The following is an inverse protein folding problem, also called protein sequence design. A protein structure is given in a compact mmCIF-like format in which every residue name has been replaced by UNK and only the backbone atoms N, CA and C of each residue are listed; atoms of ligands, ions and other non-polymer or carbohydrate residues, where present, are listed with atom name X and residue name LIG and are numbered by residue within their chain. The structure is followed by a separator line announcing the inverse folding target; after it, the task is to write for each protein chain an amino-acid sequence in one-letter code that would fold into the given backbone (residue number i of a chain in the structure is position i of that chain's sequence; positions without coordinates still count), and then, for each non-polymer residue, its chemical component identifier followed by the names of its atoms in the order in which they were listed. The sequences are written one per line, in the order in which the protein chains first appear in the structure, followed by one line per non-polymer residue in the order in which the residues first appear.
data_IF_721772006523
#
_entry.id   IF_721772006523
#
_cell.length_a   1.000
_cell.length_b   1.000
_cell.length_c   1.000
_cell.angle_alpha   90.00
_cell.angle_beta   90.00
_cell.angle_gamma   90.00
#
_symmetry.space_group_name_H-M   'P 1'
#
loop_
_entity.id
_entity.type
_entity.pdbx_description
1 polymer ?
#
# COMPACT_ATOMS: atom_id res chain seq x y z
N UNK A 1 -16.42 -14.27 -5.65
CA UNK A 1 -15.38 -14.25 -4.60
C UNK A 1 -15.70 -12.68 -3.77
N UNK A 2 -16.46 -13.49 -2.75
CA UNK A 2 -16.27 -11.68 -1.93
C UNK A 2 -14.84 -11.40 -1.39
N UNK A 3 -13.78 -10.46 -1.29
CA UNK A 3 -12.81 -10.51 -0.64
C UNK A 3 -13.21 -9.93 0.97
N UNK A 4 -14.67 -9.86 1.15
CA UNK A 4 -14.78 -9.53 2.70
C UNK A 4 -15.51 -10.91 3.47
N UNK A 5 -15.34 -11.82 3.45
CA UNK A 5 -15.02 -12.79 3.55
C UNK A 5 -13.97 -14.03 4.23
N UNK A 6 -12.67 -12.99 4.35
CA UNK A 6 -11.50 -13.96 4.21
C UNK A 6 -11.07 -13.34 5.26
N UNK A 7 -11.15 -11.99 6.18
CA UNK A 7 -10.51 -11.67 7.03
C UNK A 7 -10.86 -12.31 8.24
N UNK A 8 -9.87 -12.86 9.27
CA UNK A 8 -9.92 -12.72 10.56
C UNK A 8 -10.59 -11.66 11.69
N UNK A 9 -10.92 -11.67 12.66
CA UNK A 9 -11.42 -10.94 14.06
C UNK A 9 -9.69 -10.20 14.14
N UNK A 10 -8.89 -10.52 14.21
CA UNK A 10 -7.92 -9.57 14.24
C UNK A 10 -7.12 -8.70 12.94
N UNK A 11 -7.51 -9.07 12.43
CA UNK A 11 -6.50 -8.44 10.35
C UNK A 11 -7.95 -7.75 10.09
N UNK A 12 -9.41 -7.81 10.92
CA UNK A 12 -10.32 -6.79 10.61
C UNK A 12 -10.59 -6.25 11.54
N UNK A 13 -9.97 -5.97 13.08
CA UNK A 13 -9.72 -5.17 13.82
C UNK A 13 -8.46 -3.88 13.19
N UNK A 14 -7.32 -4.51 12.74
CA UNK A 14 -6.37 -3.72 12.37
C UNK A 14 -7.14 -2.94 11.30
N UNK A 15 -7.62 -3.08 10.15
CA UNK A 15 -7.98 -2.32 9.33
C UNK A 15 -9.08 -1.57 9.53
N UNK A 16 -10.45 -1.60 10.53
CA UNK A 16 -10.63 -0.44 10.75
C UNK A 16 -10.27 0.24 12.00
N UNK A 17 -8.96 -0.05 12.49
CA UNK A 17 -8.05 0.93 13.04
C UNK A 17 -7.52 1.39 12.17
N UNK A 18 -6.97 1.24 10.99
CA UNK A 18 -6.18 1.81 10.09
C UNK A 18 -7.17 3.07 9.56
N UNK A 19 -8.47 2.72 8.66
CA UNK A 19 -9.40 3.39 8.24
C UNK A 19 -9.46 4.28 8.97
N UNK A 20 -10.16 4.54 10.37
CA UNK A 20 -10.37 5.20 11.47
C UNK A 20 -9.37 6.27 11.44
N UNK A 21 -7.92 5.75 11.34
CA UNK A 21 -7.13 6.96 11.78
C UNK A 21 -6.74 7.77 10.22
N UNK A 22 -6.76 6.83 9.00
CA UNK A 22 -7.08 7.44 7.87
C UNK A 22 -7.66 8.87 7.39
N UNK A 23 -9.28 8.65 8.00
CA UNK A 23 -10.18 9.33 8.06
C UNK A 23 -9.87 10.60 8.55
N UNK A 24 -9.08 10.29 10.30
CA UNK A 24 -9.25 11.39 10.68
C UNK A 24 -8.20 12.21 10.25
N UNK A 25 -6.72 11.85 9.75
CA UNK A 25 -5.94 12.56 9.61
C UNK A 25 -6.24 13.51 7.63
N UNK A 26 -6.91 12.41 7.15
CA UNK A 26 -7.38 13.61 5.92
C UNK A 26 -8.40 14.46 5.96
N UNK A 27 -9.55 13.88 7.03
CA UNK A 27 -10.07 15.01 7.50
C UNK A 27 -9.69 16.30 8.20
N UNK A 28 -8.08 16.35 8.61
CA UNK A 28 -7.63 17.41 9.35
C UNK A 28 -6.24 18.18 8.36
N UNK A 29 -6.18 17.48 7.68
CA UNK A 29 -4.97 18.08 6.61
C UNK A 29 -3.86 17.72 7.52
N UNK A 30 -3.78 17.02 8.02
CA UNK A 30 -2.86 16.79 8.78
C UNK A 30 -1.58 15.99 8.21
N UNK A 31 -0.06 16.14 8.64
CA UNK A 31 1.08 15.21 8.13
C UNK A 31 0.81 13.87 8.07
N UNK A 32 2.47 13.71 7.23
CA UNK A 32 2.00 12.52 6.70
C UNK A 32 2.43 11.27 8.13
N UNK A 33 1.64 9.68 7.88
CA UNK A 33 1.62 9.15 8.71
C UNK A 33 2.07 8.15 7.97
N UNK A 34 3.09 6.96 8.48
CA UNK A 34 3.55 5.69 7.71
C UNK A 34 2.85 4.76 9.20
N UNK A 35 2.42 3.38 8.66
CA UNK A 35 1.59 2.48 9.67
C UNK A 35 2.60 1.41 9.26
N UNK A 36 3.37 0.30 10.32
CA UNK A 36 3.53 -0.71 10.45
C UNK A 36 2.60 -1.65 10.76
N UNK A 37 3.01 -2.97 10.15
CA UNK A 37 2.20 -3.85 10.37
C UNK A 37 3.08 -5.08 10.30
N UNK A 38 3.79 -5.41 11.44
CA UNK A 38 4.86 -7.17 11.45
C UNK A 38 4.16 -7.76 11.54
N UNK A 39 4.33 -9.05 11.08
CA UNK A 39 3.60 -10.18 11.00
C UNK A 39 4.31 -11.04 10.30
N UNK A 40 4.95 -12.76 10.57
CA UNK A 40 5.27 -13.29 9.83
C UNK A 40 5.26 -13.79 8.43
N UNK A 41 5.93 -14.63 7.65
CA UNK A 41 5.01 -15.76 6.40
C UNK A 41 3.87 -16.27 7.04
N UNK A 42 3.13 -15.78 5.81
CA UNK A 42 1.56 -16.51 6.16
C UNK A 42 0.37 -16.11 6.95
N UNK A 43 0.66 -14.88 7.57
CA UNK A 43 -0.24 -13.92 8.88
C UNK A 43 -1.32 -13.06 7.70
N UNK A 44 -1.25 -13.82 6.70
CA UNK A 44 -2.53 -13.04 5.61
C UNK A 44 -2.30 -11.51 5.59
N UNK A 45 -1.09 -10.81 5.50
CA UNK A 45 -0.71 -9.54 5.38
C UNK A 45 -1.14 -8.44 4.46
N UNK A 46 -0.68 -9.73 2.72
CA UNK A 46 -1.01 -9.42 1.67
C UNK A 46 -2.77 -9.77 1.30
N UNK A 47 -3.28 -10.42 2.23
CA UNK A 47 -4.83 -10.41 2.27
C UNK A 47 -5.31 -9.24 2.59
N UNK A 48 -4.54 -8.64 3.44
CA UNK A 48 -5.28 -7.42 4.27
C UNK A 48 -5.22 -5.99 3.80
N UNK A 49 -3.99 -6.02 2.75
CA UNK A 49 -3.30 -5.27 2.46
C UNK A 49 -4.95 -5.10 0.57
N UNK A 50 -4.73 -6.38 0.32
CA UNK A 50 -6.09 -6.62 -1.08
C UNK A 50 -7.38 -5.73 -0.40
N UNK A 51 -7.61 -6.38 0.68
CA UNK A 51 -8.90 -6.34 1.23
C UNK A 51 -8.94 -5.01 1.51
N UNK A 52 -8.28 -3.80 1.88
CA UNK A 52 -8.03 -2.49 2.24
C UNK A 52 -8.37 -1.56 0.65
N UNK A 53 -7.25 -1.85 -0.14
CA UNK A 53 -6.80 -1.21 -1.51
C UNK A 53 -8.61 -1.33 -2.16
N UNK A 54 -9.17 -2.65 -1.93
CA UNK A 54 -10.76 -3.15 -2.88
C UNK A 54 -11.46 -2.07 -1.61
N UNK A 55 -11.89 -1.62 -0.24
CA UNK A 55 -12.33 -0.96 0.26
C UNK A 55 -12.40 0.73 -0.21
N UNK A 56 -11.65 0.98 -0.07
CA UNK A 56 -10.36 2.21 -0.56
C UNK A 56 -11.54 2.60 -2.23
N UNK A 57 -11.33 1.90 -3.25
CA UNK A 57 -11.99 2.08 -4.30
C UNK A 57 -13.21 1.91 -4.72
N UNK A 58 -14.31 1.09 -3.54
CA UNK A 58 -15.20 0.73 -4.02
C UNK A 58 -16.09 1.64 -3.07
N UNK A 59 -15.72 2.52 -2.11
CA UNK A 59 -15.95 3.91 -1.40
C UNK A 59 -15.91 4.82 -2.32
N UNK A 60 -15.43 5.06 -3.86
CA UNK A 60 -15.49 5.79 -4.77
C UNK A 60 -16.44 5.53 -5.84
N UNK A 61 -17.07 3.92 -5.89
CA UNK A 61 -17.71 3.80 -6.94
C UNK A 61 -19.00 4.01 -6.85
N UNK A 62 -19.74 3.82 -5.19
CA UNK A 62 -21.18 3.94 -4.90
C UNK A 62 -21.12 3.77 -3.86
N UNK A 63 -22.27 4.55 -3.32
CA UNK A 63 -22.80 4.57 -1.81
C UNK A 63 -24.12 3.72 -1.47
N UNK A 64 -23.94 2.87 -2.42
CA UNK A 64 -25.14 1.63 -1.82
C UNK A 64 -24.32 0.47 -2.44
N UNK A 65 -24.50 -0.21 -0.67
CA UNK A 65 -23.51 -1.24 -0.28
C UNK A 65 -24.92 -2.39 -0.62
N UNK A 66 -24.22 -3.32 -1.36
CA UNK A 66 -25.35 -4.85 -1.36
C UNK A 66 -25.77 -5.35 -0.02
N UNK A 67 -26.75 -6.20 0.15
CA UNK A 67 -26.82 -6.72 1.23
C UNK A 67 -26.37 -7.48 1.65
N UNK A 68 -25.40 -7.91 0.64
CA UNK A 68 -24.16 -8.64 1.95
C UNK A 68 -23.06 -8.06 2.38
N UNK A 69 -23.02 -6.44 1.87
CA UNK A 69 -21.98 -5.24 2.63
C UNK A 69 -22.44 -5.29 3.34
N UNK A 70 -23.99 -4.46 3.88
CA UNK A 70 -24.68 -4.41 4.75
C UNK A 70 -24.26 -5.14 6.28
N UNK A 71 -23.85 -6.41 5.84
CA UNK A 71 -23.43 -7.65 7.16
C UNK A 71 -21.65 -6.50 7.63
N UNK A 72 -21.21 -5.87 6.41
CA UNK A 72 -20.08 -4.74 7.18
C UNK A 72 -20.38 -4.05 8.74
N UNK A 73 -19.64 -4.05 9.39
CA UNK A 73 -19.92 -3.18 10.52
C UNK A 73 -20.36 -1.96 10.28
N UNK A 74 -21.37 -1.40 10.81
CA UNK A 74 -21.56 -0.48 10.86
C UNK A 74 -20.92 1.12 10.82
N UNK A 75 -19.98 0.98 11.45
CA UNK A 75 -18.46 1.60 12.12
C UNK A 75 -18.01 1.73 10.66
N UNK A 76 -17.50 0.91 9.87
CA UNK A 76 -16.72 0.53 8.35
C UNK A 76 -17.57 1.58 7.50
N UNK A 77 -18.53 1.01 7.43
CA UNK A 77 -19.42 1.50 6.23
C UNK A 77 -19.54 2.95 6.61
N UNK A 78 -19.49 3.68 7.88
CA UNK A 78 -19.42 5.18 7.98
C UNK A 78 -17.99 5.55 8.17
N UNK A 79 -16.97 4.76 8.02
CA UNK A 79 -15.69 5.72 8.08
C UNK A 79 -15.60 5.29 6.57
N UNK A 80 -16.02 4.38 5.75
CA UNK A 80 -15.73 4.65 4.47
C UNK A 80 -16.68 5.82 3.36
N UNK A 81 -17.58 5.83 4.13
CA UNK A 81 -18.65 6.79 3.42
C UNK A 81 -18.20 8.38 3.59
N UNK A 82 -17.26 8.14 4.56
CA UNK A 82 -16.22 9.98 4.68
C UNK A 82 -15.14 10.20 3.86
N UNK A 83 -14.59 9.39 3.21
CA UNK A 83 -13.65 9.10 2.81
C UNK A 83 -13.85 9.87 1.53
N UNK A 84 -12.52 10.58 1.42
CA UNK A 84 -12.84 11.65 0.04
C UNK A 84 -12.32 10.56 -1.27
N UNK A 85 -13.56 10.59 -1.99
CA UNK A 85 -13.86 10.17 -3.07
C UNK A 85 -12.94 9.75 -4.19
N UNK A 86 -11.54 10.58 -4.15
CA UNK A 86 -10.89 10.94 -5.13
C UNK A 86 -9.31 10.34 -4.80
N UNK A 87 -9.47 9.71 -3.76
CA UNK A 87 -8.08 9.20 -3.10
C UNK A 87 -7.41 8.79 -4.03
N UNK A 88 -5.94 9.05 -4.39
CA UNK A 88 -5.36 8.51 -4.97
C UNK A 88 -4.44 7.66 -4.61
N UNK A 89 -4.73 6.06 -4.32
CA UNK A 89 -3.92 4.85 -3.94
C UNK A 89 -3.08 3.77 -4.62
N UNK A 90 -2.29 2.91 -4.54
CA UNK A 90 -1.44 2.27 -4.97
C UNK A 90 -0.87 1.09 -4.03
N UNK A 91 -0.48 0.21 -4.93
CA UNK A 91 -0.10 -0.72 -4.49
C UNK A 91 0.83 -1.44 -4.89
N UNK A 92 2.36 -1.24 -4.00
CA UNK A 92 3.60 -1.78 -4.14
C UNK A 92 4.28 -2.39 -3.92
N UNK A 93 4.76 -3.48 -4.68
CA UNK A 93 5.52 -4.68 -4.61
C UNK A 93 6.85 -4.69 -4.55
N UNK A 94 8.12 -4.61 -3.84
CA UNK A 94 9.38 -4.59 -4.48
C UNK A 94 9.90 -5.55 -5.81
N UNK A 95 9.29 -7.15 -5.44
CA UNK A 95 9.76 -8.16 -5.68
C UNK A 95 9.08 -8.13 -6.81
N UNK A 96 9.74 -8.51 -8.16
CA UNK A 96 8.82 -8.48 -9.42
C UNK A 96 7.94 -9.56 -9.55
N UNK A 97 8.54 -11.16 -9.56
CA UNK A 97 7.62 -12.31 -9.63
C UNK A 97 6.39 -12.44 -9.08
N UNK A 98 6.35 -11.63 -7.69
CA UNK A 98 5.63 -11.40 -6.34
C UNK A 98 3.92 -9.83 -7.30
N UNK A 99 4.87 -9.28 -8.07
CA UNK A 99 4.05 -8.07 -8.50
C UNK A 99 3.29 -8.47 -9.66
N UNK A 100 4.41 -9.52 -10.83
CA UNK A 100 3.20 -9.76 -11.90
C UNK A 100 2.33 -11.53 -11.41
N UNK A 101 2.32 -11.91 -10.07
CA UNK A 101 1.87 -12.64 -9.65
C UNK A 101 0.05 -11.72 -9.19
N UNK A 102 0.21 -11.09 -8.43
CA UNK A 102 -0.54 -9.79 -7.55
C UNK A 102 -1.38 -9.01 -9.03
N UNK A 103 -0.44 -8.86 -10.00
CA UNK A 103 -1.28 -8.03 -11.31
C UNK A 103 -2.20 -8.78 -11.72
N UNK A 104 -1.98 -10.77 -11.88
CA UNK A 104 -3.31 -11.08 -12.83
C UNK A 104 -4.24 -11.03 -11.13
N UNK A 105 -4.38 -11.31 -9.95
CA UNK A 105 -5.34 -11.02 -9.38
C UNK A 105 -5.82 -9.98 -8.98
N UNK A 106 -4.99 -8.82 -9.55
CA UNK A 106 -6.18 -7.86 -9.44
C UNK A 106 -6.99 -8.12 -10.53
N UNK A 107 -6.24 -8.16 -11.48
CA UNK A 107 -7.19 -7.89 -12.96
C UNK A 107 -8.25 -8.96 -12.92
N UNK A 108 -8.61 -9.91 -12.01
CA UNK A 108 -9.97 -10.73 -11.62
C UNK A 108 -10.64 -10.63 -10.46
N UNK A 109 -10.76 -9.50 -9.84
CA UNK A 109 -11.52 -8.21 -9.03
C UNK A 109 -11.82 -7.29 -9.27
N UNK A 110 -13.14 -7.40 -9.16
CA UNK A 110 -14.28 -6.36 -9.96
C UNK A 110 -13.29 -5.08 -9.24
N UNK A 111 -13.51 -4.07 -9.90
CA UNK A 111 -13.13 -2.68 -9.22
C UNK A 111 -11.08 -2.48 -9.09
N UNK A 112 -10.57 -3.99 -9.50
CA UNK A 112 -9.44 -3.47 -9.23
C UNK A 112 -8.68 -3.85 -10.68
N UNK A 113 -7.28 -2.68 -10.81
CA UNK A 113 -6.75 -3.08 -12.34
C UNK A 113 -5.33 -2.95 -11.58
N UNK A 114 -4.56 -3.91 -12.41
CA UNK A 114 -3.26 -4.34 -12.45
C UNK A 114 -2.30 -2.82 -12.57
N UNK A 115 -3.17 -1.93 -13.03
CA UNK A 115 -2.29 -0.66 -13.38
C UNK A 115 -1.88 -0.16 -11.56
N UNK A 116 -2.51 -0.47 -10.76
CA UNK A 116 -2.65 -0.07 -9.06
C UNK A 116 -1.49 -0.95 -8.67
N UNK A 117 -0.89 -2.19 -8.89
CA UNK A 117 0.35 -2.99 -8.88
C UNK A 117 1.80 -2.03 -9.07
N UNK A 118 2.47 -1.39 -8.50
CA UNK A 118 3.24 -0.95 -9.15
C UNK A 118 4.67 -1.32 -8.34
N UNK A 119 5.87 -1.15 -8.97
CA UNK A 119 7.17 -1.26 -8.20
C UNK A 119 7.58 -0.17 -7.82
N UNK A 120 8.24 0.74 -6.76
CA UNK A 120 8.73 1.28 -6.35
C UNK A 120 9.62 2.16 -7.59
N UNK A 121 10.50 2.13 -8.23
CA UNK A 121 10.28 2.56 -9.75
C UNK A 121 9.50 3.16 -10.27
N UNK A 122 8.50 2.57 -10.32
CA UNK A 122 6.84 3.04 -10.94
C UNK A 122 6.44 4.34 -10.28
N UNK A 123 6.37 4.00 -8.77
CA UNK A 123 6.24 4.97 -7.98
C UNK A 123 6.96 6.58 -7.98
N UNK A 124 8.71 5.90 -8.22
CA UNK A 124 9.37 7.37 -8.43
C UNK A 124 9.11 8.22 -9.60
N UNK A 125 8.45 7.60 -10.37
CA UNK A 125 8.62 8.16 -11.65
C UNK A 125 6.82 8.35 -12.19
N UNK A 126 6.19 8.17 -11.10
CA UNK A 126 4.93 8.51 -11.47
C UNK A 126 4.33 9.44 -11.87
N UNK A 127 5.58 10.90 -12.55
CA UNK A 127 4.61 12.10 -12.42
C UNK A 127 4.71 13.15 -11.45
N UNK A 128 3.56 13.75 -11.62
CA UNK A 128 3.68 15.13 -10.71
C UNK A 128 2.51 14.42 -10.24
N UNK A 129 2.42 15.15 -8.56
CA UNK A 129 1.39 14.99 -7.58
C UNK A 129 1.71 13.78 -6.43
N UNK A 130 0.59 13.29 -5.60
CA UNK A 130 1.26 12.35 -4.62
C UNK A 130 0.42 11.33 -4.31
N UNK A 131 0.42 10.34 -3.83
CA UNK A 131 -0.22 9.65 -3.74
C UNK A 131 -1.12 10.09 -2.22
N UNK A 132 -2.45 9.56 -1.71
CA UNK A 132 -2.60 10.15 -1.10
C UNK A 132 -2.64 8.48 0.20
N UNK A 133 -2.20 7.07 -0.42
CA UNK A 133 -2.07 6.19 0.31
C UNK A 133 -1.23 5.10 -0.67
N UNK A 134 -0.41 5.03 0.16
CA UNK A 134 0.72 3.90 -0.48
C UNK A 134 0.78 2.41 0.23
N UNK A 135 0.28 1.23 -0.32
CA UNK A 135 0.17 -0.23 0.70
C UNK A 135 1.33 -0.40 0.11
N UNK A 136 2.21 -1.18 0.76
CA UNK A 136 3.64 -1.56 0.43
C UNK A 136 3.67 -2.59 0.87
N UNK A 137 3.62 -4.12 0.24
CA UNK A 137 3.89 -5.25 0.58
C UNK A 137 4.99 -5.87 0.90
N UNK A 138 5.61 -6.92 1.41
CA UNK A 138 6.94 -6.88 1.75
C UNK A 138 8.03 -6.28 1.19
N UNK A 139 7.79 -5.16 2.50
CA UNK A 139 8.61 -3.91 2.51
C UNK A 139 9.72 -3.97 3.18
N UNK A 140 10.48 -5.19 3.98
CA UNK A 140 12.18 -5.47 4.26
C UNK A 140 12.38 -6.09 2.60
N UNK A 141 12.16 -5.93 1.10
CA UNK A 141 12.28 -6.21 0.22
C UNK A 141 12.67 -5.07 -0.61
N UNK A 142 12.58 -3.61 0.29
CA UNK A 142 12.52 -2.34 -0.09
C UNK A 142 14.28 -2.27 -0.09
N UNK A 143 14.73 -1.74 -1.66
CA UNK A 143 16.34 -1.50 -1.92
C UNK A 143 16.77 -0.53 -1.58
N UNK A 144 17.92 -0.76 -0.62
CA UNK A 144 19.03 0.90 -0.85
C UNK A 144 19.92 0.86 -2.08
N UNK A 145 20.73 2.02 -2.40
CA UNK A 145 21.70 1.90 -3.27
C UNK A 145 23.25 1.02 -2.65
N UNK A 146 22.67 -0.45 -2.89
CA UNK A 146 24.01 -1.07 -2.52
C UNK A 146 23.49 -2.36 -3.18
N UNK A 147 24.76 -2.92 -3.48
CA UNK A 147 24.91 -4.49 -4.57
C UNK A 147 23.52 -4.42 -5.46
N UNK A 148 23.31 -3.23 -6.33
CA UNK A 148 22.13 -3.07 -7.52
C UNK A 148 22.93 -3.66 -8.47
N UNK A 149 21.74 -4.38 -9.40
CA UNK A 149 22.74 -4.82 -11.06
C UNK A 149 22.77 -3.77 -11.89
N UNK A 150 21.80 -2.59 -11.34
CA UNK A 150 21.60 -1.11 -12.34
C UNK A 150 21.62 -0.53 -11.23
N UNK A 151 22.55 1.19 -11.42
CA UNK A 151 22.84 1.47 -10.60
C UNK A 151 22.22 2.96 -11.46
N UNK A 152 21.94 2.76 -12.79
CA UNK A 152 21.76 4.27 -13.74
C UNK A 152 20.34 4.73 -13.19
N UNK A 153 19.48 3.55 -13.55
CA UNK A 153 17.96 4.14 -13.60
C UNK A 153 18.06 4.32 -11.71
N UNK A 154 18.59 3.77 -10.63
CA UNK A 154 17.79 4.30 -9.44
C UNK A 154 18.49 5.78 -9.09
N UNK A 155 19.90 6.21 -9.64
CA UNK A 155 20.35 7.23 -9.83
C UNK A 155 19.39 8.50 -10.67
N UNK A 156 18.72 7.99 -11.26
CA UNK A 156 17.81 8.81 -11.89
C UNK A 156 16.26 8.99 -11.48
N UNK A 157 16.37 7.97 -10.49
CA UNK A 157 15.00 8.06 -9.75
C UNK A 157 15.23 9.31 -8.45
N UNK A 158 16.59 9.03 -7.85
CA UNK A 158 16.88 10.09 -6.85
C UNK A 158 17.29 11.30 -7.26
N UNK A 159 17.67 11.67 -8.36
CA UNK A 159 17.62 12.67 -9.22
C UNK A 159 16.23 13.18 -9.72
N UNK A 160 15.53 12.68 -10.03
CA UNK A 160 14.58 13.19 -10.66
C UNK A 160 13.21 13.02 -9.07
N UNK A 161 13.19 12.77 -7.99
CA UNK A 161 13.11 13.09 -6.77
C UNK A 161 13.38 14.45 -6.01
N UNK A 162 14.42 14.92 -6.64
CA UNK A 162 15.61 15.61 -5.69
C UNK A 162 15.90 15.38 -4.25
N UNK A 163 16.39 13.95 -4.82
CA UNK A 163 17.01 13.37 -2.97
C UNK A 163 18.27 13.46 -3.28
N UNK A 164 18.93 13.06 -2.08
CA UNK A 164 20.43 12.59 -2.49
C UNK A 164 20.92 10.90 -3.07
N UNK A 165 22.27 10.71 -3.58
CA UNK A 165 22.71 9.38 -3.87
C UNK A 165 22.46 8.08 -3.03
N UNK A 166 22.30 8.35 -2.01
CA UNK A 166 22.05 7.56 -0.88
C UNK A 166 20.49 7.18 -0.67
N UNK A 167 19.61 8.00 -0.93
CA UNK A 167 18.41 7.85 -0.74
C UNK A 167 17.96 6.14 -1.24
N UNK A 168 17.01 6.17 -0.80
CA UNK A 168 16.87 4.39 -0.57
C UNK A 168 15.25 4.17 -1.31
N UNK A 169 15.16 3.24 -1.96
CA UNK A 169 13.43 3.11 -2.33
C UNK A 169 12.33 3.43 -1.25
N UNK A 170 12.36 3.37 -0.06
CA UNK A 170 11.70 3.74 1.14
C UNK A 170 11.73 5.39 1.35
N UNK A 171 12.51 5.96 0.60
CA UNK A 171 12.68 7.56 0.75
C UNK A 171 11.50 8.05 -0.65
N UNK A 172 11.60 7.05 -1.97
CA UNK A 172 11.26 7.42 -2.92
C UNK A 172 9.24 7.44 -2.43
N UNK A 173 9.06 6.18 -1.64
CA UNK A 173 7.61 6.06 -1.22
C UNK A 173 7.39 6.98 -0.32
N UNK A 174 8.40 7.55 0.77
CA UNK A 174 8.09 8.45 1.48
C UNK A 174 8.08 9.87 0.38
N UNK A 175 8.93 9.93 -0.27
CA UNK A 175 8.53 11.68 -0.82
C UNK A 175 7.18 11.67 -1.67
N UNK A 176 6.87 10.16 -2.30
CA UNK A 176 5.99 10.57 -3.61
C UNK A 176 4.12 10.20 -2.78
N UNK A 177 4.13 9.98 -1.18
CA UNK A 177 3.07 9.42 -1.12
C UNK A 177 2.45 10.30 0.36
N UNK A 178 1.36 10.45 0.65
CA UNK A 178 1.19 11.28 2.06
C UNK A 178 1.05 9.91 3.30
N UNK A 179 0.46 8.92 2.79
CA UNK A 179 -0.15 7.96 3.86
C UNK A 179 0.99 6.73 3.77
N UNK A 180 1.68 6.31 4.27
CA UNK A 180 1.79 4.47 3.80
C UNK A 180 1.52 3.36 4.91
N UNK A 181 1.58 2.60 4.60
CA UNK A 181 0.99 1.21 4.70
C UNK A 181 2.01 0.28 4.20
N UNK A 182 3.17 -0.13 5.23
CA UNK A 182 3.87 -1.20 5.48
C UNK A 182 4.11 -2.43 5.61
N UNK A 183 3.84 -3.45 5.21
CA UNK A 183 3.64 -4.64 5.04
C UNK A 183 5.19 -5.18 5.49
N UNK A 184 5.36 -5.77 7.01
CA UNK A 184 6.78 -6.27 7.39
C UNK A 184 7.00 -7.77 7.87
N UNK A 185 8.02 -8.40 7.33
CA UNK A 185 8.34 -9.20 8.26
C UNK A 185 10.31 -8.95 8.87
N UNK A 186 9.78 -9.07 10.24
CA UNK A 186 11.12 -8.89 10.97
C UNK A 186 11.62 -9.78 10.91
N UNK A 187 11.07 -11.29 11.05
CA UNK A 187 11.77 -13.02 10.72
C UNK A 187 12.38 -13.02 9.47
N UNK A 188 12.32 -12.83 8.46
CA UNK A 188 12.89 -12.45 7.20
C UNK A 188 14.16 -12.09 6.95
N UNK A 189 14.99 -13.03 6.49
CA UNK A 189 16.58 -12.23 6.15
C UNK A 189 16.33 -11.69 5.10
N UNK A 190 17.33 -10.22 5.49
CA UNK A 190 17.35 -9.15 4.38
C UNK A 190 18.81 -9.37 3.40
N UNK A 191 18.57 -9.14 2.44
CA UNK A 191 19.56 -8.66 1.31
C UNK A 191 20.89 -7.98 1.63
N UNK A 192 22.27 -7.61 1.53
CA UNK A 192 22.72 -6.84 1.78
C UNK A 192 22.36 -5.50 0.87
N UNK A 193 21.63 -5.61 -0.13
CA UNK A 193 20.90 -4.72 -1.33
C UNK A 193 19.76 -3.97 -0.39
N UNK A 194 18.69 -4.93 0.54
CA UNK A 194 17.61 -4.86 0.80
C UNK A 194 17.61 -3.14 2.16
N UNK A 195 16.70 -2.41 2.67
CA UNK A 195 16.54 -0.94 3.73
C UNK A 195 16.82 -2.24 4.78
N UNK A 196 17.97 -1.25 5.55
CA UNK A 196 18.01 -1.80 6.99
C UNK A 196 16.48 -1.51 7.63
N UNK A 197 16.48 -2.58 8.98
CA UNK A 197 14.36 -2.75 9.79
C UNK A 197 14.24 -1.18 9.81
N UNK A 198 12.92 -0.99 9.22
CA UNK A 198 12.12 -0.02 9.30
C UNK A 198 11.76 0.41 11.20
#
# INVERSE_FOLDING_TARGET
YSPYKILNLDQFNVAVQILTDLKYDLGNNNQSRSFIIDGGAGTGKSILGIYLLKLLIDAKSSPAWTAEEEALDENLSYIIGHLSPNLRVGYVVPTQSFRETLKKVFDGIQGLDSKMVLSPEDVANSGEGLYDLLIVDESHRLRRRRALFNYGSYDKANKALELDEEATELDWILKKSRYQLFFYDSRQSVKPSDVEAL
#
